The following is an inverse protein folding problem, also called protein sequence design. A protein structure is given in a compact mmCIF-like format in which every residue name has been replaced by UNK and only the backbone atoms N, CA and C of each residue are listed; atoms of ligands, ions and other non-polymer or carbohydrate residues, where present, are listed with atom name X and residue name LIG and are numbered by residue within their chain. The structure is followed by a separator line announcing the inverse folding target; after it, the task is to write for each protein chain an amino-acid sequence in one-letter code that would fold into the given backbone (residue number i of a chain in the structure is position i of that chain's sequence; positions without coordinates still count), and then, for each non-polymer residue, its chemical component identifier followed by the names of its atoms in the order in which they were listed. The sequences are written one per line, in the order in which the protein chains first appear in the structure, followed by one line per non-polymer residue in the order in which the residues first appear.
data_IF_367185275420
#
_entry.id   IF_367185275420
#
_cell.length_a   1.000
_cell.length_b   1.000
_cell.length_c   1.000
_cell.angle_alpha   90.00
_cell.angle_beta   90.00
_cell.angle_gamma   90.00
#
_symmetry.space_group_name_H-M   'P 1'
#
loop_
_entity.id
_entity.type
_entity.pdbx_description
1 polymer ?
#
# COMPACT_ATOMS: atom_id res chain seq x y z
N UNK A 1 3.86 -20.28 9.38
CA UNK A 1 2.38 -20.06 10.09
C UNK A 1 1.13 -19.89 9.16
N UNK A 2 0.46 -20.54 9.50
CA UNK A 2 -1.05 -20.75 8.11
C UNK A 2 -1.39 -19.65 7.89
N UNK A 3 -2.19 -18.96 6.76
CA UNK A 3 -2.95 -17.58 6.49
C UNK A 3 -4.46 -18.27 6.60
N UNK A 4 -4.70 -17.76 7.22
CA UNK A 4 -6.86 -18.25 7.10
C UNK A 4 -7.48 -16.58 6.37
N UNK A 5 -7.98 -16.57 5.79
CA UNK A 5 -9.19 -15.76 5.03
C UNK A 5 -10.44 -15.73 5.96
N UNK A 6 -10.93 -15.02 6.59
CA UNK A 6 -12.54 -14.37 7.48
C UNK A 6 -13.31 -14.17 6.79
N UNK A 7 -14.03 -14.50 5.97
CA UNK A 7 -15.39 -13.09 5.49
C UNK A 7 -16.47 -13.30 6.35
N UNK A 8 -16.70 -12.16 7.31
CA UNK A 8 -17.51 -11.64 7.85
C UNK A 8 -18.86 -10.66 7.01
N UNK A 9 -19.78 -10.78 7.83
CA UNK A 9 -20.97 -9.64 7.35
C UNK A 9 -20.48 -8.30 6.24
N UNK A 10 -19.17 -7.77 7.13
CA UNK A 10 -19.00 -6.48 6.61
C UNK A 10 -17.59 -6.10 6.47
N UNK A 11 -16.84 -7.51 6.22
CA UNK A 11 -15.05 -8.01 6.17
C UNK A 11 -14.30 -8.52 5.87
N UNK A 12 -13.34 -8.34 5.22
CA UNK A 12 -12.11 -10.11 5.24
C UNK A 12 -10.85 -9.95 5.66
N UNK A 13 -11.04 -10.49 7.09
CA UNK A 13 -9.86 -10.63 7.61
C UNK A 13 -8.61 -11.67 6.98
N UNK A 14 -7.60 -11.21 7.36
CA UNK A 14 -6.81 -12.15 7.22
C UNK A 14 -5.61 -12.61 8.37
N UNK A 15 -5.92 -13.80 8.85
CA UNK A 15 -5.43 -14.13 10.40
C UNK A 15 -4.26 -15.20 10.03
N UNK A 16 -2.95 -14.75 10.72
CA UNK A 16 -1.63 -15.64 10.73
C UNK A 16 -2.23 -16.64 11.63
N UNK A 17 -2.02 -17.53 11.79
CA UNK A 17 -3.04 -18.68 13.09
C UNK A 17 -2.70 -19.79 12.88
N UNK A 18 -2.84 -20.94 13.09
CA UNK A 18 -2.42 -22.07 13.46
C UNK A 18 -4.03 -23.09 13.22
N UNK A 19 -4.76 -22.68 12.97
CA UNK A 19 -5.98 -23.63 12.79
C UNK A 19 -6.83 -22.85 12.12
N UNK A 20 -8.20 -23.16 11.38
CA UNK A 20 -9.41 -22.56 11.48
C UNK A 20 -10.22 -21.81 12.85
N UNK A 21 -10.16 -22.92 14.12
CA UNK A 21 -10.63 -22.28 15.13
C UNK A 21 -10.54 -20.95 15.59
N UNK A 22 -8.90 -20.79 15.58
CA UNK A 22 -7.96 -19.95 15.57
C UNK A 22 -8.58 -18.57 14.76
N UNK A 23 -8.59 -19.24 13.80
CA UNK A 23 -9.50 -18.17 12.83
C UNK A 23 -10.54 -17.25 12.94
N UNK A 24 -11.32 -18.19 13.35
CA UNK A 24 -13.18 -17.52 14.02
C UNK A 24 -12.49 -17.01 15.26
N UNK A 25 -11.80 -17.42 16.35
CA UNK A 25 -11.61 -16.76 17.36
C UNK A 25 -11.14 -15.52 17.34
N UNK A 26 -10.00 -15.59 16.55
CA UNK A 26 -9.07 -13.62 16.01
C UNK A 26 -10.52 -12.81 15.29
N UNK A 27 -11.36 -13.73 14.99
CA UNK A 27 -12.78 -12.54 14.25
C UNK A 27 -13.76 -11.99 15.27
N UNK A 28 -13.77 -13.07 16.17
CA UNK A 28 -14.77 -12.69 17.08
C UNK A 28 -14.39 -11.97 18.65
N UNK A 29 -12.49 -11.68 18.33
CA UNK A 29 -12.23 -10.75 19.39
C UNK A 29 -11.74 -9.30 18.62
N UNK A 30 -11.85 -9.54 17.74
CA UNK A 30 -11.63 -7.92 16.96
C UNK A 30 -13.08 -7.35 16.50
N UNK A 31 -14.18 -8.36 16.32
CA UNK A 31 -15.31 -7.83 15.24
C UNK A 31 -16.67 -8.60 15.98
N UNK A 32 -16.77 -8.64 17.22
CA UNK A 32 -17.85 -9.25 17.96
C UNK A 32 -19.32 -9.01 17.46
N UNK A 33 -19.49 -8.12 16.98
CA UNK A 33 -20.74 -7.98 16.39
C UNK A 33 -20.88 -8.34 14.83
N UNK A 34 -19.74 -9.35 14.20
CA UNK A 34 -19.94 -9.76 12.48
C UNK A 34 -20.24 -10.37 12.88
N UNK A 35 -21.06 -11.57 11.97
CA UNK A 35 -20.74 -12.74 11.58
C UNK A 35 -20.28 -13.40 10.71
N UNK A 36 -19.45 -14.53 10.78
CA UNK A 36 -18.59 -15.25 10.33
C UNK A 36 -19.32 -16.40 8.95
N UNK A 37 -19.35 -15.72 7.71
CA UNK A 37 -19.69 -16.02 6.62
C UNK A 37 -19.04 -17.18 6.00
N UNK A 38 -17.78 -17.17 6.33
CA UNK A 38 -16.78 -17.89 5.15
C UNK A 38 -15.19 -17.92 6.13
N UNK A 39 -14.82 -19.23 6.34
CA UNK A 39 -13.42 -19.29 6.31
C UNK A 39 -12.76 -20.12 5.57
N UNK A 40 -11.29 -20.06 5.24
CA UNK A 40 -10.85 -20.68 4.62
C UNK A 40 -9.39 -20.78 4.67
N UNK A 41 -8.68 -21.38 4.18
CA UNK A 41 -6.98 -21.66 4.63
C UNK A 41 -6.29 -21.55 3.60
N UNK A 42 -5.46 -20.05 3.29
CA UNK A 42 -4.93 -19.57 1.97
C UNK A 42 -3.55 -20.96 1.83
N UNK A 43 -3.53 -21.31 0.29
CA UNK A 43 -2.70 -22.04 -0.16
C UNK A 43 -1.37 -21.26 -0.60
N UNK A 44 -1.71 -19.73 -0.56
CA UNK A 44 -0.44 -19.26 -1.29
C UNK A 44 -0.52 -17.53 0.29
N UNK A 45 0.78 -17.30 0.16
CA UNK A 45 1.00 -16.11 1.02
C UNK A 45 0.82 -14.86 0.72
N UNK A 46 0.25 -14.80 -0.84
CA UNK A 46 0.07 -13.65 -1.41
C UNK A 46 -1.34 -13.05 -0.90
N UNK A 47 -1.82 -11.95 -0.91
CA UNK A 47 -3.08 -10.75 -0.53
C UNK A 47 -3.05 -9.96 -1.69
N UNK A 48 -4.22 -10.01 -2.64
CA UNK A 48 -4.17 -8.46 -3.60
C UNK A 48 -5.46 -8.26 -3.47
N UNK A 49 -5.41 -7.00 -3.28
CA UNK A 49 -6.58 -5.80 -3.07
C UNK A 49 -6.64 -5.24 -4.45
N UNK A 50 -8.08 -5.09 -5.34
CA UNK A 50 -8.15 -4.33 -6.47
C UNK A 50 -8.20 -2.49 -6.29
N UNK A 51 -6.98 -1.97 -5.96
CA UNK A 51 -6.98 -0.35 -5.56
C UNK A 51 -8.45 0.13 -6.30
N UNK A 52 -8.40 -0.10 -7.54
CA UNK A 52 -10.44 0.30 -8.31
C UNK A 52 -11.21 0.14 -7.43
N UNK A 53 -11.33 -1.50 -6.83
CA UNK A 53 -12.19 -1.92 -5.98
C UNK A 53 -12.30 -1.33 -4.47
N UNK A 54 -10.92 -0.53 -4.32
CA UNK A 54 -11.75 0.18 -2.75
C UNK A 54 -11.61 2.05 -3.51
N UNK A 55 -12.04 1.79 -4.53
CA UNK A 55 -12.19 3.31 -5.11
C UNK A 55 -10.87 4.15 -4.75
N UNK A 56 -10.01 3.66 -5.17
CA UNK A 56 -8.54 4.43 -5.00
C UNK A 56 -8.57 4.90 -6.56
N UNK A 57 -8.66 6.04 -6.84
CA UNK A 57 -8.50 6.65 -8.55
C UNK A 57 -7.21 7.41 -8.65
N UNK A 58 -6.37 6.99 -9.94
CA UNK A 58 -5.49 7.52 -9.63
C UNK A 58 -4.33 6.70 -10.37
N UNK A 59 -4.34 6.92 -11.58
CA UNK A 59 -2.69 6.85 -11.92
C UNK A 59 -2.00 7.95 -11.00
N UNK A 60 -0.85 7.46 -10.54
CA UNK A 60 0.43 8.56 -9.79
C UNK A 60 1.04 8.64 -11.08
N UNK A 61 0.68 9.46 -11.95
CA UNK A 61 1.38 10.26 -13.34
C UNK A 61 2.70 10.84 -13.18
N UNK A 62 3.77 10.05 -12.93
CA UNK A 62 4.91 10.57 -12.12
C UNK A 62 5.35 11.67 -12.83
N UNK A 63 5.25 12.55 -11.89
CA UNK A 63 6.02 14.13 -12.26
C UNK A 63 6.81 14.21 -13.38
N UNK A 64 7.13 14.17 -14.60
CA UNK A 64 8.16 14.53 -15.22
C UNK A 64 9.41 15.06 -14.84
N UNK A 65 9.12 16.24 -14.81
CA UNK A 65 9.84 17.37 -14.15
C UNK A 65 11.09 16.37 -13.02
N UNK A 66 9.86 15.41 -12.11
CA UNK A 66 10.89 14.86 -10.89
C UNK A 66 11.51 13.86 -11.21
N UNK A 67 11.20 12.78 -12.37
CA UNK A 67 11.76 11.81 -13.06
C UNK A 67 13.30 12.54 -13.40
N UNK A 68 13.21 13.49 -14.16
CA UNK A 68 14.11 14.33 -14.97
C UNK A 68 15.43 14.24 -13.53
N UNK A 69 14.48 15.00 -12.70
CA UNK A 69 15.69 15.77 -11.94
C UNK A 69 16.27 14.36 -10.94
N UNK A 70 15.57 13.35 -11.12
CA UNK A 70 16.18 12.29 -10.34
C UNK A 70 17.28 11.58 -11.28
N UNK A 71 16.81 11.93 -12.65
CA UNK A 71 18.12 11.35 -13.79
C UNK A 71 19.24 12.49 -13.79
N UNK A 72 19.17 13.81 -13.68
CA UNK A 72 20.48 14.50 -13.33
C UNK A 72 20.96 14.36 -11.88
N UNK A 73 19.93 13.58 -11.27
CA UNK A 73 20.58 13.44 -9.49
C UNK A 73 21.40 11.69 -9.69
N UNK A 74 20.85 11.17 -10.42
CA UNK A 74 21.47 9.44 -10.71
C UNK A 74 21.11 8.68 -9.66
N UNK A 75 19.77 9.20 -9.13
CA UNK A 75 18.86 8.41 -7.91
C UNK A 75 18.83 8.98 -6.62
N UNK A 76 20.26 9.92 -6.28
CA UNK A 76 20.24 10.50 -5.79
C UNK A 76 19.32 11.41 -5.00
N UNK A 77 18.47 11.28 -3.87
CA UNK A 77 17.19 11.82 -3.29
C UNK A 77 17.28 13.10 -3.12
N UNK A 78 18.69 13.55 -1.95
CA UNK A 78 18.31 14.81 -1.73
C UNK A 78 18.92 15.74 -2.99
N UNK A 79 19.79 15.41 -3.83
CA UNK A 79 19.98 16.21 -5.22
C UNK A 79 19.28 16.18 -5.75
N UNK A 80 18.17 15.70 -6.15
CA UNK A 80 17.35 15.69 -6.84
C UNK A 80 15.93 16.08 -6.18
N UNK A 81 15.41 16.39 -5.04
CA UNK A 81 14.93 17.44 -4.17
C UNK A 81 15.59 18.72 -4.57
N UNK A 82 16.46 18.67 -4.22
CA UNK A 82 17.50 20.22 -4.66
C UNK A 82 17.18 20.92 -5.97
N UNK A 83 17.39 20.13 -6.59
CA UNK A 83 17.28 19.97 -8.31
C UNK A 83 15.58 20.69 -8.90
N UNK A 84 14.71 19.92 -8.10
CA UNK A 84 13.19 19.81 -7.91
C UNK A 84 12.55 21.48 -7.71
N UNK A 85 13.21 21.81 -6.88
CA UNK A 85 12.88 23.02 -5.89
C UNK A 85 13.57 24.22 -6.91
N UNK A 86 14.66 24.19 -6.82
CA UNK A 86 15.11 25.01 -7.97
C UNK A 86 14.84 25.31 -8.97
N UNK A 87 14.02 24.15 -9.87
CA UNK A 87 13.15 24.58 -11.11
C UNK A 87 11.51 24.65 -11.08
N UNK A 88 10.79 24.28 -9.80
CA UNK A 88 9.72 24.71 -9.93
C UNK A 88 9.27 26.15 -9.05
N UNK A 89 9.85 26.10 -7.93
CA UNK A 89 10.08 27.21 -7.29
C UNK A 89 9.44 26.35 -5.90
N UNK A 90 9.11 25.35 -6.09
CA UNK A 90 8.08 24.72 -4.68
C UNK A 90 8.93 24.74 -3.17
N UNK A 91 8.04 24.54 -2.50
CA UNK A 91 9.00 24.39 -0.82
C UNK A 91 9.39 22.83 -0.54
N UNK A 92 10.31 22.73 0.40
CA UNK A 92 10.94 21.67 0.55
C UNK A 92 10.08 20.42 0.73
N UNK A 93 8.86 20.85 1.24
CA UNK A 93 7.81 19.32 1.81
C UNK A 93 7.04 19.07 0.39
N UNK A 94 6.76 20.06 -0.24
CA UNK A 94 5.90 19.36 -1.83
C UNK A 94 7.63 18.62 -2.89
N UNK A 95 8.95 19.42 -3.01
CA UNK A 95 9.80 18.15 -3.49
C UNK A 95 10.11 17.43 -2.96
N UNK A 96 10.04 16.87 -1.63
CA UNK A 96 10.47 16.13 -1.41
C UNK A 96 9.17 14.75 -1.56
N UNK A 97 7.80 15.03 -2.02
CA UNK A 97 6.84 14.27 -1.91
C UNK A 97 6.75 14.03 -3.23
N UNK A 98 7.39 14.87 -4.28
CA UNK A 98 7.02 14.63 -6.09
C UNK A 98 8.22 13.63 -6.15
N UNK A 99 9.77 13.60 -5.37
CA UNK A 99 10.20 12.86 -5.55
C UNK A 99 10.23 11.68 -5.31
N UNK A 100 10.03 11.34 -3.70
CA UNK A 100 9.68 10.24 -3.42
C UNK A 100 8.85 9.27 -4.00
N UNK A 101 7.53 9.90 -4.38
CA UNK A 101 6.71 9.36 -5.30
C UNK A 101 7.01 9.16 -6.42
N UNK A 102 8.23 9.33 -7.14
CA UNK A 102 8.75 9.02 -8.32
C UNK A 102 9.51 7.60 -7.88
N UNK A 103 10.59 7.74 -7.03
CA UNK A 103 11.30 6.96 -6.48
C UNK A 103 10.36 5.43 -5.97
N UNK A 104 8.99 5.52 -5.60
CA UNK A 104 8.29 4.39 -5.30
C UNK A 104 7.68 3.99 -6.50
N UNK A 105 7.66 4.65 -7.62
CA UNK A 105 6.93 3.48 -8.94
C UNK A 105 8.14 3.16 -10.27
N UNK A 106 9.04 3.21 -9.59
CA UNK A 106 10.23 2.53 -10.17
C UNK A 106 10.46 3.98 -11.11
N UNK A 107 10.94 4.78 -10.84
CA UNK A 107 11.55 6.13 -11.05
C UNK A 107 12.66 5.86 -12.85
#
# INVERSE_FOLDING_TARGET
MPLYEVETTSHIMIACVDDEASARGFASANYPSEEVLRVSHRPRDAWVISKNLLGLKGTLDPCATARDCLAKAQGDKLHAVRLYMQQTGCDLDGARKAIESNMATGW
#
